data_IF_382237871440
#
_entry.id   IF_382237871440
#
_cell.length_a   1.000
_cell.length_b   1.000
_cell.length_c   1.000
_cell.angle_alpha   90.00
_cell.angle_beta   90.00
_cell.angle_gamma   90.00
#
_symmetry.space_group_name_H-M   'P 1'
#
loop_
_entity.id
_entity.type
_entity.pdbx_description
1 polymer ?
#
# COMPACT_ATOMS: atom_id res chain seq x y z
N UNK A 1 -44.49 9.82 7.95
CA UNK A 1 -42.60 9.92 8.55
C UNK A 1 -42.45 10.94 8.43
N UNK A 2 -41.55 11.42 9.92
CA UNK A 2 -40.56 12.38 9.97
C UNK A 2 -39.46 12.26 8.56
N UNK A 3 -39.56 13.42 7.94
CA UNK A 3 -38.55 13.52 6.98
C UNK A 3 -37.11 13.37 8.02
N UNK A 4 -36.30 12.26 8.03
CA UNK A 4 -34.87 12.22 8.43
C UNK A 4 -33.54 12.29 7.47
N UNK A 5 -32.63 12.75 7.61
CA UNK A 5 -31.49 12.60 6.66
C UNK A 5 -30.81 11.62 7.90
N UNK A 6 -30.25 11.01 6.61
CA UNK A 6 -29.27 10.56 7.14
C UNK A 6 -27.90 10.51 6.44
N UNK A 7 -26.86 10.73 8.01
CA UNK A 7 -25.77 11.97 7.74
C UNK A 7 -24.37 10.65 8.10
N UNK A 8 -23.32 10.57 7.32
CA UNK A 8 -22.27 9.71 7.42
C UNK A 8 -21.42 11.00 8.04
N UNK A 9 -21.22 11.06 9.23
CA UNK A 9 -20.54 12.56 9.78
C UNK A 9 -18.90 11.93 10.08
N UNK A 10 -18.55 11.19 10.16
CA UNK A 10 -16.95 10.68 10.19
C UNK A 10 -16.86 9.20 9.66
N UNK A 11 -15.31 8.65 9.26
CA UNK A 11 -15.00 7.98 8.48
C UNK A 11 -13.59 7.84 8.26
N UNK A 12 -13.04 6.41 7.74
CA UNK A 12 -12.24 5.94 6.92
C UNK A 12 -12.42 5.24 6.11
N UNK A 13 -11.67 4.96 5.24
CA UNK A 13 -11.68 4.00 4.24
C UNK A 13 -10.70 3.78 2.99
N UNK A 14 -10.66 2.93 2.64
CA UNK A 14 -9.58 2.77 1.12
C UNK A 14 -11.24 2.22 0.40
N UNK A 15 -10.17 3.06 -1.04
CA UNK A 15 -10.64 2.46 -2.39
C UNK A 15 -9.58 1.67 -2.98
N UNK A 16 -10.20 0.50 -3.86
CA UNK A 16 -9.02 -0.36 -4.79
C UNK A 16 -9.82 -0.46 -6.04
N UNK A 17 -8.65 0.34 -6.91
CA UNK A 17 -8.93 0.31 -8.50
C UNK A 17 -8.12 -0.63 -8.91
N UNK A 18 -8.34 -1.40 -9.45
CA UNK A 18 -7.41 -3.19 -9.74
C UNK A 18 -7.86 -3.27 -11.07
N UNK A 19 -6.30 -3.48 -12.02
CA UNK A 19 -6.19 -3.33 -13.12
C UNK A 19 -5.69 -4.79 -13.31
N UNK A 20 -6.00 -6.22 -12.76
CA UNK A 20 -5.26 -7.16 -12.99
C UNK A 20 -4.35 -7.74 -14.04
N UNK A 21 -5.35 -7.20 -15.07
CA UNK A 21 -4.53 -7.53 -16.87
C UNK A 21 -3.78 -6.60 -16.87
N UNK A 22 -3.50 -5.50 -16.17
CA UNK A 22 -2.49 -4.43 -16.71
C UNK A 22 -3.21 -3.64 -18.39
N UNK A 23 -4.43 -3.70 -18.70
CA UNK A 23 -4.83 -3.10 -19.52
C UNK A 23 -5.12 -1.43 -19.56
N UNK A 24 -5.11 -0.96 -19.01
CA UNK A 24 -4.77 0.08 -19.16
C UNK A 24 -3.92 1.12 -18.11
N UNK A 25 -2.84 0.39 -17.21
CA UNK A 25 -2.13 1.23 -16.84
C UNK A 25 -0.75 0.08 -16.54
N UNK A 26 0.50 0.42 -15.68
CA UNK A 26 1.67 0.01 -15.52
C UNK A 26 1.79 -1.29 -14.36
N UNK A 27 0.70 -0.65 -13.76
CA UNK A 27 0.82 -1.18 -12.24
C UNK A 27 -0.79 -1.65 -12.16
N UNK A 28 -0.97 -2.91 -10.99
CA UNK A 28 -2.03 -3.64 -10.83
C UNK A 28 -3.47 -2.97 -9.96
N UNK A 29 -2.86 -1.95 -9.00
CA UNK A 29 -3.75 -1.51 -8.53
C UNK A 29 -3.16 0.34 -8.07
N UNK A 30 -4.21 0.87 -8.06
CA UNK A 30 -4.49 2.41 -7.80
C UNK A 30 -5.44 2.01 -6.18
N UNK A 31 -4.60 2.33 -5.04
CA UNK A 31 -5.29 2.34 -3.72
C UNK A 31 -5.28 3.84 -3.44
N UNK A 32 -6.38 4.23 -3.15
CA UNK A 32 -6.86 5.39 -2.51
C UNK A 32 -7.01 5.05 -1.33
N UNK A 33 -7.11 6.31 0.01
CA UNK A 33 -7.19 6.45 1.33
C UNK A 33 -7.89 7.44 1.33
N UNK A 34 -9.01 7.71 2.09
CA UNK A 34 -9.87 8.79 2.46
C UNK A 34 -10.60 8.31 3.95
N UNK A 35 -10.41 9.85 4.50
CA UNK A 35 -10.63 9.98 5.99
C UNK A 35 -11.54 10.97 6.01
N UNK A 36 -12.95 11.66 6.69
CA UNK A 36 -13.72 12.70 6.68
C UNK A 36 -14.14 12.32 8.29
N UNK A 37 -14.50 13.64 9.26
CA UNK A 37 -15.32 14.00 10.14
C UNK A 37 -13.82 13.77 11.05
N UNK A 38 -12.43 14.48 11.06
CA UNK A 38 -11.52 14.45 11.53
C UNK A 38 -11.13 12.75 12.16
N UNK A 39 -11.28 11.97 11.30
CA UNK A 39 -10.72 10.86 11.73
C UNK A 39 -9.08 10.35 11.18
N UNK A 40 -8.56 10.16 12.01
CA UNK A 40 -7.19 9.94 11.64
C UNK A 40 -7.09 8.23 10.65
N UNK A 41 -6.24 8.64 9.64
CA UNK A 41 -5.51 7.12 9.02
C UNK A 41 -4.13 6.94 8.91
N UNK A 42 -3.89 5.32 8.48
CA UNK A 42 -2.59 5.28 8.73
C UNK A 42 -1.82 5.64 7.74
N UNK A 43 -0.72 5.71 7.43
CA UNK A 43 -0.11 5.60 5.84
C UNK A 43 0.09 4.10 5.93
N UNK A 44 1.11 3.54 4.95
CA UNK A 44 0.37 2.92 3.85
C UNK A 44 1.21 1.73 3.34
N UNK A 45 1.48 0.57 3.83
CA UNK A 45 2.07 -0.82 3.03
C UNK A 45 3.83 -0.74 4.40
N UNK A 46 4.12 -1.63 3.56
CA UNK A 46 5.53 -2.25 4.56
C UNK A 46 6.55 -0.97 4.31
N UNK A 47 7.87 -1.10 4.91
CA UNK A 47 8.73 -0.11 4.68
C UNK A 47 9.88 -0.16 4.24
N UNK A 48 10.37 -0.17 3.49
CA UNK A 48 11.92 -1.17 3.73
C UNK A 48 13.28 0.47 4.33
N UNK A 49 13.70 -0.03 4.96
CA UNK A 49 14.82 0.44 5.93
C UNK A 49 15.48 0.81 5.29
N UNK A 50 16.68 1.57 5.82
CA UNK A 50 18.03 1.97 5.93
C UNK A 50 18.84 0.64 5.95
N UNK A 51 18.45 -0.65 6.32
CA UNK A 51 19.31 -1.97 6.22
C UNK A 51 19.70 -3.02 4.77
N UNK A 52 18.17 -1.91 3.95
CA UNK A 52 18.33 -2.64 2.69
C UNK A 52 19.94 -2.71 2.11
N UNK A 53 20.33 -3.77 1.34
CA UNK A 53 21.51 -3.51 0.11
C UNK A 53 21.10 -3.90 -1.19
N UNK A 54 20.09 -3.57 -1.27
CA UNK A 54 19.87 -2.98 -2.82
C UNK A 54 19.89 -4.33 -3.37
N UNK A 55 19.75 -5.45 -3.37
CA UNK A 55 19.78 -6.73 -3.77
C UNK A 55 18.31 -6.74 -5.18
N UNK A 56 17.55 -5.92 -4.91
CA UNK A 56 16.47 -5.99 -5.91
C UNK A 56 15.41 -7.50 -6.07
N UNK A 57 15.59 -8.32 -4.86
CA UNK A 57 14.32 -9.34 -4.65
C UNK A 57 13.39 -8.74 -4.59
N UNK A 58 13.36 -8.04 -3.98
CA UNK A 58 11.64 -7.44 -3.35
C UNK A 58 11.08 -7.42 -4.56
N UNK A 59 11.80 -6.41 -5.69
CA UNK A 59 11.24 -5.66 -6.57
C UNK A 59 10.49 -6.73 -7.54
N UNK A 60 11.23 -8.08 -7.46
CA UNK A 60 10.87 -9.17 -8.51
C UNK A 60 10.53 -10.04 -8.25
N UNK A 61 9.84 -10.25 -6.76
CA UNK A 61 8.56 -11.05 -6.38
C UNK A 61 7.56 -10.11 -6.44
N UNK A 62 7.84 -8.65 -6.29
CA UNK A 62 6.11 -7.61 -6.44
C UNK A 62 5.53 -7.80 -7.77
N UNK A 63 3.96 -8.64 -7.77
CA UNK A 63 3.72 -8.95 -9.36
C UNK A 63 2.53 -7.67 -9.06
N UNK A 64 2.42 -6.96 -8.17
CA UNK A 64 1.61 -5.35 -8.63
C UNK A 64 2.19 -4.16 -8.75
N UNK A 65 3.99 -4.80 -8.86
CA UNK A 65 4.79 -3.87 -9.25
C UNK A 65 4.71 -2.54 -8.83
N UNK A 66 4.55 -3.09 -7.17
CA UNK A 66 4.46 -1.50 -6.33
C UNK A 66 5.94 -1.40 -5.75
N UNK A 67 7.14 -1.79 -6.40
CA UNK A 67 8.19 -1.26 -5.93
C UNK A 67 9.40 -0.47 -6.62
N UNK A 68 9.55 0.15 -6.21
CA UNK A 68 10.40 1.21 -7.50
C UNK A 68 12.46 1.15 -6.95
N UNK A 69 12.78 1.24 -7.65
CA UNK A 69 14.72 1.44 -7.32
C UNK A 69 14.88 2.32 -6.35
N UNK A 70 15.68 2.34 -5.77
CA UNK A 70 16.24 3.76 -5.03
C UNK A 70 17.43 3.36 -3.67
N UNK A 71 18.01 4.21 -3.07
CA UNK A 71 18.66 3.86 -2.23
C UNK A 71 18.02 4.22 -0.61
N UNK A 72 17.57 3.29 0.03
CA UNK A 72 16.93 2.50 -0.24
C UNK A 72 15.72 2.36 -1.29
N UNK A 73 15.96 0.68 -1.61
CA UNK A 73 14.76 0.64 -2.44
C UNK A 73 13.43 1.42 -1.78
N UNK A 74 12.31 1.64 -2.35
CA UNK A 74 10.61 2.01 -1.94
C UNK A 74 9.78 1.28 -2.50
N UNK A 75 8.90 0.88 -1.82
CA UNK A 75 7.52 0.49 -1.64
C UNK A 75 6.33 1.60 -1.69
N UNK A 76 5.86 1.65 -3.07
CA UNK A 76 4.91 2.78 -3.73
C UNK A 76 3.13 2.25 -2.95
N UNK A 77 3.08 3.13 -2.01
CA UNK A 77 1.63 2.27 -0.89
C UNK A 77 0.49 2.25 -1.78
N UNK A 78 0.00 3.26 -2.88
CA UNK A 78 -0.55 3.34 -3.52
C UNK A 78 -0.44 1.79 -4.76
N UNK A 79 0.50 1.74 -4.80
CA UNK A 79 0.05 -0.17 -5.69
C UNK A 79 0.65 -1.42 -4.86
N UNK A 80 0.46 -0.88 -3.73
CA UNK A 80 0.53 -2.42 -2.87
C UNK A 80 -0.75 -2.59 -2.28
N UNK A 81 -0.42 -4.40 -2.69
CA UNK A 81 -1.92 -5.26 -2.17
C UNK A 81 -1.11 -5.39 -0.63
N UNK A 82 -0.70 -5.31 0.27
CA UNK A 82 0.10 -6.07 1.34
C UNK A 82 0.10 -7.62 1.73
N UNK A 83 0.44 -8.07 0.24
CA UNK A 83 0.71 -9.60 0.03
C UNK A 83 1.80 -10.03 0.94
N UNK A 84 2.72 -9.20 1.22
CA UNK A 84 3.97 -9.70 2.42
C UNK A 84 4.95 -10.34 1.32
N UNK A 85 4.59 -10.60 0.34
CA UNK A 85 6.12 -11.52 -0.17
C UNK A 85 7.08 -10.49 -0.08
N UNK A 86 7.17 -9.32 -0.37
CA UNK A 86 8.85 -8.73 -0.32
C UNK A 86 9.28 -8.65 0.97
N UNK A 87 8.18 -8.94 2.08
CA UNK A 87 9.18 -9.07 3.80
C UNK A 87 9.51 -10.86 3.77
N UNK A 88 9.00 -11.59 3.26
CA UNK A 88 9.35 -13.16 3.12
C UNK A 88 10.97 -13.27 2.66
N UNK A 89 10.99 -12.77 1.45
CA UNK A 89 12.17 -12.92 0.25
C UNK A 89 13.10 -11.74 0.83
N UNK A 90 13.18 -10.91 1.76
CA UNK A 90 14.23 -9.78 1.73
C UNK A 90 15.12 -10.75 2.95
N UNK A 91 16.26 -11.19 2.58
CA UNK A 91 17.55 -11.62 2.80
C UNK A 91 18.05 -11.36 4.45
N UNK A 92 18.17 -9.68 4.57
CA UNK A 92 18.09 -8.98 5.58
C UNK A 92 17.24 -8.46 6.00
N UNK A 93 16.07 -8.80 6.37
CA UNK A 93 14.75 -8.41 6.95
C UNK A 93 14.89 -6.84 7.23
N UNK A 94 15.39 -6.59 6.17
CA UNK A 94 15.07 -5.03 5.66
C UNK A 94 13.31 -4.26 5.76
N UNK A 95 12.83 -4.84 5.91
CA UNK A 95 11.37 -4.72 5.47
C UNK A 95 10.10 -4.75 6.33
N UNK A 96 9.68 -3.88 7.24
CA UNK A 96 9.27 -3.10 8.15
C UNK A 96 7.67 -3.71 8.06
N UNK A 97 6.95 -4.26 8.52
CA UNK A 97 5.58 -4.00 8.59
C UNK A 97 4.66 -3.16 8.57
N UNK A 98 3.69 -2.79 8.33
CA UNK A 98 2.59 -1.61 8.64
C UNK A 98 1.52 -2.16 10.03
N UNK A 99 2.55 -1.05 11.08
CA UNK A 99 2.01 -1.44 12.62
C UNK A 99 0.76 -0.41 12.39
N UNK A 100 -0.79 -0.67 11.85
CA UNK A 100 -1.54 -0.62 12.08
C UNK A 100 -1.97 -0.40 13.46
N UNK A 101 -1.81 0.19 14.50
CA UNK A 101 -3.06 1.05 15.81
C UNK A 101 -3.73 1.98 14.94
#
# INVERSE_FOLDING_TARGET
MKEGNFVIYKGKGEIFDVDFEGQYRDHKLLRTRFSYGGTPYNLAGPRITDRCIECGKCKKVCSFKAIRKGSPYEIIPERCDDCGSCILTCPVNAIEESLIF
#
